data_IF_397577985302
#
_entry.id   IF_397577985302
#
_cell.length_a   1.000
_cell.length_b   1.000
_cell.length_c   1.000
_cell.angle_alpha   90.00
_cell.angle_beta   90.00
_cell.angle_gamma   90.00
#
_symmetry.space_group_name_H-M   'P 1'
#
loop_
_entity.id
_entity.type
_entity.pdbx_description
1 polymer ?
#
# COMPACT_ATOMS: atom_id res chain seq x y z
N UNK A 1 -14.51 -14.79 -33.57
CA UNK A 1 -14.97 -14.59 -31.97
C UNK A 1 -13.76 -14.37 -30.57
N UNK A 2 -14.22 -13.00 -30.21
CA UNK A 2 -13.73 -12.81 -28.96
C UNK A 2 -13.79 -13.48 -28.24
N UNK A 3 -12.76 -13.92 -27.16
CA UNK A 3 -12.82 -15.06 -26.24
C UNK A 3 -14.02 -14.55 -25.30
N UNK A 4 -14.88 -14.96 -24.82
CA UNK A 4 -16.23 -14.97 -23.83
C UNK A 4 -15.39 -14.93 -22.46
N UNK A 5 -15.63 -13.31 -22.43
CA UNK A 5 -14.99 -12.68 -21.16
C UNK A 5 -16.12 -13.44 -19.88
N UNK A 6 -15.29 -14.69 -19.44
CA UNK A 6 -16.63 -15.23 -18.22
C UNK A 6 -15.79 -13.68 -17.55
N UNK A 7 -17.12 -13.65 -17.04
CA UNK A 7 -17.94 -12.25 -15.67
C UNK A 7 -16.86 -13.64 -14.09
N UNK A 8 -15.80 -12.75 -13.88
CA UNK A 8 -15.49 -13.19 -12.61
C UNK A 8 -16.44 -12.46 -11.46
N UNK A 9 -16.10 -13.41 -10.47
CA UNK A 9 -16.90 -12.64 -9.00
C UNK A 9 -15.49 -12.46 -7.97
N UNK A 10 -15.52 -11.21 -7.40
CA UNK A 10 -13.75 -10.46 -7.16
C UNK A 10 -14.22 -10.41 -5.40
N UNK A 11 -14.03 -11.01 -4.56
CA UNK A 11 -14.21 -10.21 -2.96
C UNK A 11 -12.92 -9.70 -2.33
N UNK A 12 -12.96 -8.61 -2.54
CA UNK A 12 -11.92 -7.74 -1.74
C UNK A 12 -12.23 -8.03 0.14
N UNK A 13 -11.22 -8.61 0.85
CA UNK A 13 -10.87 -9.21 2.20
C UNK A 13 -9.76 -7.48 2.77
N UNK A 14 -10.17 -7.56 3.81
CA UNK A 14 -9.36 -5.78 4.41
C UNK A 14 -9.77 -5.82 5.81
N UNK A 15 -8.83 -5.85 6.65
CA UNK A 15 -9.05 -5.13 8.15
C UNK A 15 -10.34 -4.36 8.22
N UNK A 16 -9.92 -2.70 7.25
CA UNK A 16 -10.49 -1.67 7.15
C UNK A 16 -10.94 -1.51 5.61
N UNK A 17 -11.96 -0.86 5.41
CA UNK A 17 -12.10 -0.54 3.85
C UNK A 17 -12.09 0.83 4.06
N UNK A 18 -12.28 2.15 3.10
CA UNK A 18 -12.50 3.63 2.89
C UNK A 18 -13.35 4.22 4.10
N UNK A 19 -14.61 3.45 4.32
CA UNK A 19 -15.86 3.79 5.42
C UNK A 19 -15.35 3.55 6.51
N UNK A 20 -13.98 2.60 6.79
CA UNK A 20 -13.70 2.28 8.14
C UNK A 20 -12.85 3.47 8.83
N UNK A 21 -11.22 3.53 7.77
CA UNK A 21 -10.65 4.12 8.27
C UNK A 21 -9.68 5.14 6.63
N UNK A 22 -9.39 6.36 6.65
CA UNK A 22 -8.76 6.93 5.17
C UNK A 22 -7.47 6.89 5.18
N UNK A 23 -6.84 5.79 5.33
CA UNK A 23 -5.38 5.58 5.08
C UNK A 23 -4.72 5.12 3.56
N UNK A 24 -3.62 5.56 3.64
CA UNK A 24 -3.28 4.86 2.01
C UNK A 24 -3.61 3.67 1.36
N UNK A 25 -3.50 3.00 2.50
CA UNK A 25 -3.96 1.22 1.64
C UNK A 25 -5.47 1.06 1.63
N UNK A 26 -6.33 1.68 2.45
CA UNK A 26 -7.33 2.01 2.11
C UNK A 26 -7.91 2.49 1.03
N UNK A 27 -6.85 3.86 0.52
CA UNK A 27 -7.32 4.86 -0.40
C UNK A 27 -6.87 3.53 -1.65
N UNK A 28 -5.63 2.75 -2.07
CA UNK A 28 -5.45 2.26 -2.50
C UNK A 28 -6.76 1.11 -3.20
N UNK A 29 -7.03 0.29 -2.09
CA UNK A 29 -8.16 -0.40 -2.19
C UNK A 29 -9.30 -0.30 -2.89
N UNK A 30 -9.94 1.00 -2.15
CA UNK A 30 -10.69 1.79 -2.78
C UNK A 30 -10.62 1.75 -4.65
N UNK A 31 -9.52 2.63 -4.89
CA UNK A 31 -9.14 3.00 -6.12
C UNK A 31 -9.50 1.23 -6.68
N UNK A 32 -8.56 0.09 -6.74
CA UNK A 32 -8.88 -1.20 -7.26
C UNK A 32 -10.63 -1.42 -7.35
N UNK A 33 -10.96 -1.20 -5.95
CA UNK A 33 -12.85 -1.79 -6.67
C UNK A 33 -13.42 -0.56 -7.36
N UNK A 34 -13.56 0.58 -7.31
CA UNK A 34 -14.10 1.43 -7.86
C UNK A 34 -13.46 1.64 -9.31
N UNK A 35 -12.26 0.97 -9.76
CA UNK A 35 -11.70 0.68 -11.44
C UNK A 35 -12.54 -0.83 -11.53
N UNK A 36 -12.86 -1.81 -11.18
CA UNK A 36 -13.62 -2.88 -11.40
C UNK A 36 -14.07 -2.71 -13.06
N UNK A 37 -13.72 -3.81 -13.46
CA UNK A 37 -14.50 -4.21 -15.27
C UNK A 37 -15.69 -4.00 -15.01
N UNK A 38 -16.65 -3.58 -16.24
CA UNK A 38 -18.05 -3.83 -15.64
C UNK A 38 -18.72 -5.24 -16.10
N UNK A 39 -17.59 -6.03 -16.43
CA UNK A 39 -17.92 -7.51 -17.01
C UNK A 39 -17.90 -7.98 -15.35
N UNK A 40 -17.33 -7.81 -14.44
CA UNK A 40 -16.78 -8.25 -12.96
C UNK A 40 -17.88 -8.25 -11.82
N UNK A 41 -18.11 -9.08 -11.06
CA UNK A 41 -18.81 -8.80 -9.44
C UNK A 41 -17.80 -8.14 -8.36
N UNK A 42 -18.19 -7.32 -7.51
CA UNK A 42 -17.24 -7.10 -6.76
C UNK A 42 -18.08 -7.40 -5.20
N UNK A 43 -17.57 -7.55 -4.16
CA UNK A 43 -17.58 -8.22 -3.11
C UNK A 43 -16.89 -7.49 -2.06
N UNK A 44 -17.16 -6.81 -0.59
CA UNK A 44 -16.11 -6.36 0.25
C UNK A 44 -16.48 -7.27 1.59
N UNK A 45 -15.63 -7.75 2.22
CA UNK A 45 -15.58 -8.31 3.50
C UNK A 45 -14.55 -7.90 4.48
N UNK A 46 -14.80 -7.03 5.73
CA UNK A 46 -13.71 -8.06 6.99
C UNK A 46 -13.16 -8.60 7.26
N UNK A 47 -11.78 -8.84 7.30
CA UNK A 47 -10.75 -9.65 7.68
C UNK A 47 -11.83 -10.48 8.90
N UNK A 48 -12.35 -9.74 9.87
CA UNK A 48 -13.32 -10.04 11.10
C UNK A 48 -14.53 -10.73 10.60
N UNK A 49 -14.67 -10.80 9.88
CA UNK A 49 -16.52 -11.81 9.30
C UNK A 49 -15.93 -12.49 8.27
N UNK A 50 -14.93 -12.64 7.69
CA UNK A 50 -14.70 -13.68 6.55
C UNK A 50 -14.55 -15.19 7.54
N UNK A 51 -15.47 -16.36 6.92
CA UNK A 51 -15.84 -17.48 7.76
C UNK A 51 -15.31 -18.44 6.56
N UNK A 52 -15.34 -19.90 7.02
CA UNK A 52 -15.49 -21.05 6.37
C UNK A 52 -16.73 -21.34 5.65
N UNK A 53 -17.82 -21.00 6.19
CA UNK A 53 -19.45 -21.25 5.29
C UNK A 53 -19.16 -19.80 4.42
N UNK A 54 -18.60 -19.03 4.37
CA UNK A 54 -18.79 -17.74 3.28
C UNK A 54 -17.80 -18.23 2.17
N UNK A 55 -16.33 -18.90 2.71
CA UNK A 55 -15.54 -19.51 1.56
C UNK A 55 -16.50 -20.11 0.49
N UNK A 56 -17.22 -21.11 0.95
CA UNK A 56 -17.59 -22.45 0.37
C UNK A 56 -18.91 -21.96 -0.21
N UNK A 57 -19.66 -20.94 0.23
CA UNK A 57 -20.78 -20.53 -0.40
C UNK A 57 -20.21 -19.86 -1.70
N UNK A 58 -19.10 -19.14 -1.48
CA UNK A 58 -18.75 -18.69 -2.85
C UNK A 58 -16.88 -18.96 -3.36
N UNK A 59 -17.24 -20.54 -3.47
CA UNK A 59 -15.68 -21.21 -4.11
C UNK A 59 -15.36 -20.79 -5.52
N UNK A 60 -16.84 -20.22 -6.02
CA UNK A 60 -16.57 -19.44 -7.64
C UNK A 60 -15.62 -18.06 -7.46
N UNK A 61 -15.47 -17.49 -6.68
CA UNK A 61 -15.11 -16.28 -6.36
C UNK A 61 -13.43 -16.20 -6.14
N UNK A 62 -12.66 -15.17 -6.72
CA UNK A 62 -11.29 -14.76 -6.48
C UNK A 62 -11.51 -14.13 -5.20
N UNK A 63 -10.41 -14.38 -4.44
CA UNK A 63 -10.47 -13.19 -3.28
C UNK A 63 -9.33 -12.80 -3.41
N UNK A 64 -9.25 -11.57 -3.26
CA UNK A 64 -8.41 -10.40 -3.16
C UNK A 64 -7.79 -9.61 -2.21
N UNK A 65 -7.16 -10.42 -1.11
CA UNK A 65 -6.25 -10.56 0.47
C UNK A 65 -5.76 -9.07 0.86
N UNK A 66 -6.22 -7.96 1.16
CA UNK A 66 -5.62 -6.56 1.56
C UNK A 66 -5.00 -6.25 2.89
N UNK A 67 -5.51 -5.35 3.62
CA UNK A 67 -4.93 -5.73 5.27
C UNK A 67 -5.58 -6.88 6.25
N UNK A 68 -4.57 -8.03 6.38
CA UNK A 68 -5.25 -9.11 7.20
C UNK A 68 -4.76 -9.39 8.19
N UNK A 69 -4.61 -8.35 9.53
CA UNK A 69 -4.27 -8.62 10.47
C UNK A 69 -5.12 -9.45 11.55
N UNK A 70 -6.63 -9.49 11.16
CA UNK A 70 -7.62 -9.46 11.91
C UNK A 70 -8.36 -11.03 10.94
N UNK A 71 -7.75 -11.30 10.42
CA UNK A 71 -7.84 -12.74 9.57
C UNK A 71 -7.50 -13.78 10.68
N UNK A 72 -8.43 -14.93 10.53
CA UNK A 72 -8.08 -15.61 11.44
C UNK A 72 -7.56 -17.03 10.83
N UNK A 73 -6.50 -17.64 11.40
CA UNK A 73 -5.90 -18.14 11.09
C UNK A 73 -6.17 -19.54 10.82
N UNK A 74 -7.32 -20.27 11.22
CA UNK A 74 -8.00 -21.22 10.92
C UNK A 74 -8.72 -21.09 9.83
N UNK A 75 -8.87 -19.83 8.96
CA UNK A 75 -9.42 -19.40 7.96
C UNK A 75 -8.69 -19.35 7.22
N UNK A 76 -6.88 -18.61 7.18
CA UNK A 76 -5.97 -18.53 6.26
C UNK A 76 -5.69 -20.47 6.01
N UNK A 77 -5.91 -20.98 6.89
CA UNK A 77 -5.45 -22.23 6.42
C UNK A 77 -6.73 -23.12 5.46
N UNK A 78 -7.17 -22.69 6.01
CA UNK A 78 -8.47 -23.57 5.14
C UNK A 78 -8.65 -22.60 3.70
N UNK A 79 -8.35 -21.56 3.21
CA UNK A 79 -7.92 -20.35 2.31
C UNK A 79 -6.95 -21.29 1.11
N UNK A 80 -5.70 -21.81 2.08
CA UNK A 80 -4.58 -22.17 1.41
C UNK A 80 -5.22 -23.61 0.02
N UNK A 81 -6.15 -24.23 0.82
CA UNK A 81 -6.75 -25.48 0.29
C UNK A 81 -7.90 -25.16 -0.68
N UNK A 82 -8.94 -24.46 -0.09
CA UNK A 82 -10.35 -24.46 -0.64
C UNK A 82 -10.42 -23.01 -1.63
N UNK A 83 -9.70 -21.99 -1.84
CA UNK A 83 -9.85 -20.74 -2.19
C UNK A 83 -9.18 -20.24 -3.06
N UNK A 84 -8.93 -19.34 -4.91
CA UNK A 84 -8.20 -19.48 -5.78
C UNK A 84 -8.46 -17.60 -4.85
N UNK A 85 -6.78 -17.12 -4.59
CA UNK A 85 -6.31 -15.87 -3.68
C UNK A 85 -5.37 -15.07 -4.26
N UNK A 86 -5.52 -13.74 -4.23
CA UNK A 86 -4.00 -13.23 -4.55
C UNK A 86 -4.20 -11.96 -3.21
N UNK A 87 -2.76 -11.60 -3.06
CA UNK A 87 -2.42 -10.79 -1.69
C UNK A 87 -1.91 -9.44 -2.30
N UNK A 88 -2.61 -8.72 -1.54
CA UNK A 88 -1.74 -6.85 -1.58
C UNK A 88 -1.30 -6.66 -0.49
N UNK A 89 0.01 -6.73 -0.26
CA UNK A 89 1.01 -6.54 0.62
C UNK A 89 1.27 -5.01 1.10
N UNK A 90 0.16 -4.24 1.66
CA UNK A 90 1.06 -3.05 2.20
C UNK A 90 2.07 -2.61 3.22
N UNK A 91 2.31 -4.25 3.75
CA UNK A 91 3.50 -3.63 5.18
C UNK A 91 4.22 -4.92 5.38
N UNK A 92 5.07 -4.87 6.39
CA UNK A 92 5.54 -6.03 6.89
C UNK A 92 5.05 -7.23 7.69
N UNK A 93 3.71 -7.70 7.20
CA UNK A 93 2.92 -8.86 7.79
C UNK A 93 3.89 -10.28 8.48
N UNK A 94 4.54 -10.12 7.91
CA UNK A 94 5.38 -11.00 8.42
C UNK A 94 6.37 -11.17 10.09
N UNK A 95 6.39 -9.88 10.46
CA UNK A 95 6.04 -9.51 11.95
C UNK A 95 5.12 -9.00 12.36
N UNK A 96 4.88 -8.89 13.69
CA UNK A 96 3.58 -8.59 14.71
C UNK A 96 3.99 -7.12 14.87
N UNK A 97 4.85 -6.50 14.70
CA UNK A 97 5.25 -4.80 14.43
C UNK A 97 4.87 -4.41 13.28
N UNK A 98 4.89 -5.05 12.27
CA UNK A 98 5.01 -4.79 11.01
C UNK A 98 6.35 -3.50 10.35
N UNK A 99 7.50 -4.17 11.14
CA UNK A 99 8.76 -3.61 11.30
C UNK A 99 9.90 -4.48 11.49
N UNK A 100 10.52 -4.65 10.97
CA UNK A 100 11.85 -5.69 11.24
C UNK A 100 12.56 -5.07 12.69
N UNK A 101 13.06 -3.37 12.19
CA UNK A 101 13.52 -2.94 13.05
C UNK A 101 13.12 -2.47 14.41
N UNK A 102 11.73 -2.17 14.17
CA UNK A 102 11.13 -2.16 15.93
C UNK A 102 10.77 -3.31 16.11
N UNK A 103 10.87 -4.28 15.76
CA UNK A 103 10.78 -5.80 16.48
C UNK A 103 11.97 -5.85 17.33
N UNK A 104 13.43 -5.78 16.15
CA UNK A 104 14.44 -6.02 17.68
C UNK A 104 14.88 -4.80 18.39
N UNK A 105 14.37 -3.23 18.02
CA UNK A 105 14.42 -2.44 18.92
C UNK A 105 13.46 -2.86 20.21
N UNK A 106 12.37 -3.24 19.74
CA UNK A 106 11.46 -3.91 21.66
C UNK A 106 11.95 -5.30 22.19
N UNK A 107 12.12 -6.02 21.30
CA UNK A 107 12.22 -7.40 21.42
C UNK A 107 14.17 -7.59 21.89
N UNK A 108 14.67 -7.26 21.90
CA UNK A 108 16.37 -6.93 21.82
C UNK A 108 16.44 -7.77 20.92
N UNK A 109 16.01 -8.76 20.04
CA UNK A 109 16.77 -9.63 18.94
C UNK A 109 15.91 -9.58 17.52
N UNK A 110 16.79 -10.67 16.80
CA UNK A 110 16.54 -10.51 15.48
C UNK A 110 15.17 -10.96 15.16
N UNK A 111 13.85 -10.74 14.50
CA UNK A 111 12.69 -11.05 14.23
C UNK A 111 12.44 -12.46 14.00
N UNK A 112 11.58 -13.10 14.81
CA UNK A 112 11.65 -14.79 14.85
C UNK A 112 9.99 -14.84 14.72
N UNK A 113 9.24 -14.15 14.13
CA UNK A 113 7.58 -14.29 14.02
C UNK A 113 7.57 -15.34 12.95
N UNK A 114 8.03 -15.37 11.91
CA UNK A 114 8.51 -16.75 11.07
C UNK A 114 8.35 -18.09 11.73
N UNK A 115 8.78 -18.27 12.92
CA UNK A 115 9.41 -19.33 13.78
C UNK A 115 7.91 -19.81 14.43
N UNK A 116 7.30 -18.82 14.55
CA UNK A 116 5.87 -19.24 15.16
C UNK A 116 4.73 -20.04 15.01
N UNK A 117 3.95 -20.45 15.43
CA UNK A 117 2.69 -21.23 14.85
C UNK A 117 2.15 -20.09 13.58
N UNK A 118 1.83 -18.87 14.22
CA UNK A 118 0.94 -17.66 13.26
C UNK A 118 1.70 -18.10 11.90
N UNK A 119 3.33 -17.32 12.29
CA UNK A 119 4.29 -17.06 11.72
C UNK A 119 4.50 -18.44 10.43
N UNK A 120 4.27 -19.55 10.73
CA UNK A 120 4.76 -20.46 9.87
C UNK A 120 2.75 -20.85 9.20
N UNK A 121 1.49 -20.05 9.21
CA UNK A 121 0.69 -20.17 8.72
C UNK A 121 0.92 -19.10 7.83
N UNK A 122 0.93 -17.83 8.69
CA UNK A 122 1.55 -17.02 7.35
C UNK A 122 2.90 -16.91 6.01
N UNK A 123 3.27 -17.97 6.67
CA UNK A 123 4.26 -18.61 5.50
C UNK A 123 3.63 -19.35 4.07
N UNK A 124 2.75 -20.35 4.65
CA UNK A 124 1.92 -20.92 4.17
C UNK A 124 0.53 -20.08 2.92
N UNK A 125 0.11 -19.15 3.76
CA UNK A 125 -0.81 -18.10 2.99
C UNK A 125 0.04 -17.79 1.91
N UNK A 126 1.01 -16.84 2.12
CA UNK A 126 1.77 -16.31 1.43
C UNK A 126 2.65 -17.34 -0.11
N UNK A 127 2.58 -18.56 0.70
CA UNK A 127 3.26 -19.57 -0.58
C UNK A 127 2.21 -20.13 -1.27
N UNK A 128 0.42 -20.31 -0.99
CA UNK A 128 -0.33 -20.63 -1.74
C UNK A 128 -1.11 -19.55 -2.47
N UNK A 129 -1.10 -17.96 -2.57
CA UNK A 129 -1.18 -17.20 -3.11
C UNK A 129 -0.76 -17.85 -4.65
N UNK A 130 -1.74 -16.92 -5.37
CA UNK A 130 -1.37 -17.05 -6.83
C UNK A 130 -0.89 -16.02 -7.23
N UNK A 131 -0.78 -14.36 -6.47
CA UNK A 131 -0.47 -13.43 -6.84
C UNK A 131 -0.25 -13.02 -5.50
N UNK A 132 1.46 -12.07 -5.10
CA UNK A 132 1.28 -11.21 -4.12
C UNK A 132 2.28 -10.22 -4.72
N UNK A 133 1.37 -8.77 -4.96
CA UNK A 133 1.29 -7.61 -4.71
C UNK A 133 2.29 -6.65 -4.38
N UNK A 134 3.25 -6.10 -4.12
CA UNK A 134 3.72 -5.64 -3.05
C UNK A 134 4.10 -3.98 -3.76
N UNK A 135 4.00 -2.91 -2.45
CA UNK A 135 4.43 -1.77 -2.67
C UNK A 135 5.91 -0.77 -3.19
N UNK A 136 6.54 -1.80 -3.02
CA UNK A 136 7.82 -1.64 -3.30
C UNK A 136 8.59 -2.80 -4.52
N UNK A 137 9.68 -2.55 -5.06
CA UNK A 137 10.49 -3.83 -4.82
C UNK A 137 11.27 -3.34 -4.11
N UNK A 138 11.96 -3.10 -2.73
CA UNK A 138 12.26 -2.80 -1.76
C UNK A 138 11.73 -4.16 -0.82
N UNK A 139 10.35 -3.45 -0.63
CA UNK A 139 9.75 -4.43 0.34
C UNK A 139 9.61 -6.31 -0.08
N UNK A 140 9.41 -6.28 -1.50
CA UNK A 140 9.31 -7.66 -2.43
C UNK A 140 10.34 -8.39 -2.34
N UNK A 141 11.51 -7.94 -2.23
CA UNK A 141 12.92 -8.13 -1.91
C UNK A 141 13.30 -8.88 -0.87
N UNK A 142 13.20 -7.79 0.51
CA UNK A 142 12.75 -8.46 1.56
C UNK A 142 11.42 -9.77 2.26
N UNK A 143 10.90 -9.48 1.50
CA UNK A 143 9.67 -10.70 1.11
C UNK A 143 10.32 -11.77 0.77
N UNK A 144 10.85 -12.12 -0.35
CA UNK A 144 11.85 -12.81 -0.81
C UNK A 144 12.78 -13.92 -0.48
N UNK A 145 13.51 -12.84 0.20
CA UNK A 145 14.32 -13.42 1.60
C UNK A 145 14.01 -13.90 2.67
N UNK A 146 13.05 -13.44 3.22
CA UNK A 146 12.59 -13.95 4.12
C UNK A 146 11.89 -15.59 3.92
N UNK A 147 11.09 -15.22 3.37
CA UNK A 147 9.66 -16.48 2.68
C UNK A 147 10.31 -17.33 1.87
N UNK A 148 11.20 -18.07 2.15
CA UNK A 148 11.25 -19.57 1.13
C UNK A 148 10.39 -20.17 0.28
N UNK A 149 8.95 -20.08 1.36
CA UNK A 149 7.99 -20.46 0.14
C UNK A 149 7.16 -19.27 -0.58
N UNK A 150 7.30 -18.33 -0.60
CA UNK A 150 6.97 -17.25 -1.47
C UNK A 150 8.36 -17.35 -2.94
N UNK A 151 7.50 -17.44 -4.05
CA UNK A 151 7.55 -17.88 -5.00
C UNK A 151 7.49 -16.60 -6.32
N UNK A 152 9.17 -16.14 -6.35
CA UNK A 152 9.32 -14.64 -7.09
C UNK A 152 8.53 -14.82 -8.51
N UNK A 153 8.19 -16.06 -9.40
CA UNK A 153 7.84 -15.56 -10.49
C UNK A 153 5.90 -14.98 -10.11
N UNK A 154 5.22 -15.69 -8.71
CA UNK A 154 4.16 -15.24 -8.05
C UNK A 154 3.79 -14.09 -7.67
N UNK A 155 5.55 -13.16 -7.72
CA UNK A 155 5.52 -12.24 -6.98
C UNK A 155 5.77 -10.75 -7.78
N UNK A 156 5.11 -9.57 -8.00
CA UNK A 156 4.69 -8.40 -8.74
C UNK A 156 5.04 -7.06 -7.64
N UNK A 157 5.48 -6.01 -8.62
CA UNK A 157 5.34 -4.36 -7.98
C UNK A 157 4.03 -4.14 -8.54
N UNK A 158 3.08 -3.75 -7.71
CA UNK A 158 1.83 -2.44 -7.91
C UNK A 158 2.04 -1.43 -7.63
N UNK A 159 2.97 -1.22 -6.30
CA UNK A 159 2.71 0.24 -5.67
C UNK A 159 1.06 0.41 -5.10
N UNK A 160 1.34 1.50 -4.74
CA UNK A 160 0.03 2.46 -4.26
C UNK A 160 -0.67 2.79 -5.67
N UNK A 161 -1.70 3.33 -5.86
CA UNK A 161 -3.02 2.90 -7.27
C UNK A 161 -3.39 4.27 -6.92
N UNK A 162 -3.83 5.37 -7.97
CA UNK A 162 -4.74 5.97 -8.09
C UNK A 162 -6.26 6.09 -8.56
N UNK A 163 -7.67 6.79 -8.20
CA UNK A 163 -8.17 6.46 -8.92
C UNK A 163 -8.48 7.53 -9.96
N UNK A 164 -8.84 7.47 -11.07
CA UNK A 164 -8.85 8.57 -12.27
C UNK A 164 -9.02 9.78 -12.45
N UNK A 165 -10.18 10.00 -11.15
CA UNK A 165 -10.86 11.12 -10.29
C UNK A 165 -9.58 12.15 -9.52
N UNK A 166 -8.95 11.20 -8.92
CA UNK A 166 -7.79 11.93 -8.25
C UNK A 166 -6.69 12.32 -8.69
N UNK A 167 -6.33 11.71 -9.77
CA UNK A 167 -5.40 11.60 -11.11
C UNK A 167 -6.12 12.94 -11.86
N UNK A 168 -6.36 13.03 -12.09
CA UNK A 168 -7.52 14.54 -12.52
C UNK A 168 -7.31 15.59 -11.92
N UNK A 169 -8.34 15.54 -10.68
CA UNK A 169 -7.65 16.31 -9.78
C UNK A 169 -5.81 16.90 -9.90
N UNK A 170 -5.26 16.11 -9.32
CA UNK A 170 -3.75 16.48 -8.85
C UNK A 170 -3.74 16.99 -9.96
N UNK A 171 -3.90 16.54 -11.73
CA UNK A 171 -3.19 17.16 -12.29
C UNK A 171 -3.61 18.62 -12.92
N UNK A 172 -4.87 19.11 -12.40
CA UNK A 172 -5.41 20.08 -12.80
C UNK A 172 -4.94 21.45 -11.76
N UNK A 173 -4.70 20.98 -10.52
CA UNK A 173 -3.70 22.02 -9.30
C UNK A 173 -2.75 21.66 -9.66
N UNK A 174 -1.32 20.97 -10.49
CA UNK A 174 0.09 20.73 -10.38
C UNK A 174 0.79 21.68 -10.78
N UNK A 175 0.61 22.84 -11.37
CA UNK A 175 0.99 24.08 -11.59
C UNK A 175 0.63 25.13 -10.92
N UNK A 176 0.05 25.30 -10.08
CA UNK A 176 -0.20 26.30 -8.93
C UNK A 176 1.15 27.05 -8.68
N UNK A 177 1.22 28.48 -8.20
CA UNK A 177 2.06 28.82 -7.70
C UNK A 177 2.69 28.32 -6.22
N UNK A 178 3.74 27.80 -6.27
CA UNK A 178 4.27 27.52 -5.01
C UNK A 178 4.87 28.67 -3.58
N UNK A 179 4.54 28.57 -2.70
CA UNK A 179 5.36 29.56 -1.32
C UNK A 179 6.90 29.17 -0.92
N UNK A 180 7.80 28.64 -0.58
CA UNK A 180 9.36 28.77 0.09
C UNK A 180 9.01 27.88 1.48
N UNK A 181 7.10 27.65 1.53
CA UNK A 181 7.00 26.75 2.60
C UNK A 181 7.03 25.36 2.96
N UNK A 182 7.93 24.31 2.92
CA UNK A 182 7.96 23.41 3.04
C UNK A 182 6.56 22.09 4.04
N UNK A 183 5.86 21.03 3.78
CA UNK A 183 5.08 20.58 4.64
C UNK A 183 5.67 19.45 5.27
N UNK A 184 5.14 19.04 6.61
CA UNK A 184 5.59 18.01 7.45
C UNK A 184 3.73 17.27 7.78
N UNK A 185 4.20 16.13 7.57
CA UNK A 185 2.95 15.34 8.04
C UNK A 185 2.90 15.31 9.42
N UNK A 186 1.88 15.64 9.74
CA UNK A 186 1.76 15.21 11.49
C UNK A 186 1.03 13.99 11.41
N UNK A 187 1.77 13.08 12.23
CA UNK A 187 0.88 11.89 12.61
C UNK A 187 1.73 11.39 13.85
N UNK A 188 0.68 10.66 14.57
CA UNK A 188 0.91 9.98 15.80
C UNK A 188 1.76 9.13 15.56
N UNK A 189 2.07 8.28 14.21
CA UNK A 189 2.58 7.07 14.29
C UNK A 189 4.39 7.09 13.99
N UNK A 190 4.82 6.08 15.04
CA UNK A 190 6.07 6.50 15.09
C UNK A 190 6.93 6.28 13.53
N UNK A 191 6.93 5.77 12.99
CA UNK A 191 7.39 5.69 11.75
C UNK A 191 7.12 6.76 11.00
N UNK A 192 6.46 7.58 11.01
CA UNK A 192 6.34 8.68 10.13
C UNK A 192 7.43 9.60 10.25
N UNK A 193 8.18 9.36 11.66
CA UNK A 193 9.21 10.47 11.62
C UNK A 193 8.81 12.16 11.84
N UNK A 194 7.31 12.69 12.39
CA UNK A 194 7.30 13.76 12.75
C UNK A 194 8.41 14.72 13.69
N UNK A 195 9.18 14.43 14.21
CA UNK A 195 10.02 15.07 14.62
C UNK A 195 11.02 15.02 14.39
N UNK A 196 11.68 14.10 13.55
CA UNK A 196 13.06 14.03 12.59
C UNK A 196 12.91 14.56 11.29
N UNK A 197 11.40 15.25 10.93
CA UNK A 197 11.13 16.13 10.00
C UNK A 197 11.56 17.41 10.16
N UNK A 198 10.93 17.89 11.41
CA UNK A 198 11.01 19.14 12.18
C UNK A 198 12.33 19.43 12.67
N UNK A 199 13.23 18.46 12.75
CA UNK A 199 14.33 18.33 13.32
C UNK A 199 15.44 18.87 12.29
N UNK A 200 15.54 18.38 11.01
CA UNK A 200 15.83 18.30 9.84
C UNK A 200 15.57 19.67 9.08
N UNK A 201 14.02 20.40 9.34
CA UNK A 201 13.92 21.63 8.64
C UNK A 201 14.48 22.76 9.97
N UNK A 202 14.82 22.31 11.02
CA UNK A 202 15.25 23.57 12.10
C UNK A 202 16.62 23.53 11.73
N UNK A 203 17.49 22.44 11.28
CA UNK A 203 18.92 22.41 11.49
C UNK A 203 19.20 22.66 9.99
N UNK A 204 18.34 23.03 9.31
CA UNK A 204 18.55 23.21 7.64
C UNK A 204 17.75 24.90 7.40
N UNK A 205 17.53 25.69 8.72
CA UNK A 205 16.73 26.93 8.43
C UNK A 205 15.33 26.61 7.62
N UNK A 206 15.16 25.89 7.72
CA UNK A 206 13.77 25.78 6.61
C UNK A 206 12.65 26.49 6.60
N UNK A 207 11.82 27.05 6.16
CA UNK A 207 10.49 27.32 6.19
C UNK A 207 9.45 26.32 6.50
N UNK A 208 9.16 25.55 7.39
CA UNK A 208 7.90 24.54 7.37
C UNK A 208 6.56 24.52 8.15
N UNK A 209 5.54 23.80 7.86
CA UNK A 209 4.58 23.69 8.18
C UNK A 209 3.91 22.51 8.70
N UNK A 210 3.28 21.96 9.67
CA UNK A 210 2.97 20.54 9.88
C UNK A 210 1.51 20.61 9.62
N UNK A 211 0.96 19.39 8.84
CA UNK A 211 0.07 19.16 7.91
C UNK A 211 -0.67 18.17 9.07
N UNK A 212 -2.33 17.96 9.78
CA UNK A 212 -2.71 17.11 10.41
C UNK A 212 -4.24 16.67 10.17
N UNK A 213 -4.91 15.80 9.74
CA UNK A 213 -6.12 15.74 10.17
C UNK A 213 -7.05 17.02 8.78
N UNK A 214 -6.58 16.97 7.74
CA UNK A 214 -6.49 17.36 6.52
C UNK A 214 -7.71 16.44 5.91
N UNK A 215 -8.72 17.10 5.51
CA UNK A 215 -9.32 16.36 4.25
C UNK A 215 -8.86 15.86 3.16
N UNK A 216 -8.73 14.98 2.18
CA UNK A 216 -8.02 14.52 1.27
C UNK A 216 -7.57 15.80 0.38
N UNK A 217 -8.59 16.32 -0.16
CA UNK A 217 -8.28 17.34 -1.54
C UNK A 217 -8.00 18.67 -0.97
N UNK A 218 -8.62 18.83 0.50
CA UNK A 218 -7.43 20.25 1.00
C UNK A 218 -6.11 19.85 1.16
N UNK A 219 -5.31 18.78 1.66
CA UNK A 219 -4.44 18.43 1.75
C UNK A 219 -3.59 18.49 0.80
N UNK A 220 -4.63 17.90 -0.78
CA UNK A 220 -3.29 18.17 -1.95
C UNK A 220 -3.73 19.39 -2.64
N UNK A 221 -4.66 20.31 -2.12
CA UNK A 221 -4.56 21.56 -2.38
C UNK A 221 -3.37 22.58 -1.48
N UNK A 222 -3.26 22.34 -0.74
CA UNK A 222 -2.19 22.68 0.34
C UNK A 222 -1.01 22.41 -0.06
N UNK A 223 -0.43 20.93 -0.54
CA UNK A 223 0.50 20.36 -1.33
C UNK A 223 0.63 20.90 -2.28
N UNK A 224 0.29 21.57 -3.66
CA UNK A 224 -0.06 22.06 -4.26
C UNK A 224 0.89 23.52 -4.58
N UNK A 225 0.83 24.28 -3.94
CA UNK A 225 0.89 25.44 -3.09
C UNK A 225 2.31 25.45 -1.85
N UNK A 226 2.56 24.28 -1.67
CA UNK A 226 4.06 24.50 -1.11
C UNK A 226 5.07 24.37 -1.89
N UNK A 227 6.25 24.34 -1.51
CA UNK A 227 7.61 24.52 -2.05
C UNK A 227 7.67 22.76 -1.92
N UNK A 228 7.52 21.85 -0.98
CA UNK A 228 7.88 21.17 -0.82
C UNK A 228 7.11 20.08 0.34
N UNK A 229 7.92 18.76 0.59
CA UNK A 229 7.51 17.81 1.42
C UNK A 229 8.78 17.38 1.86
N UNK A 230 9.03 17.54 3.21
CA UNK A 230 10.03 16.52 3.92
C UNK A 230 8.93 16.02 4.86
N UNK A 231 9.92 14.24 4.49
CA UNK A 231 9.24 13.21 4.94
C UNK A 231 10.22 12.07 4.91
N UNK A 232 11.07 11.92 6.44
CA UNK A 232 12.03 11.28 6.44
C UNK A 232 11.45 10.46 7.88
N UNK A 233 11.04 9.16 7.41
CA UNK A 233 10.34 7.82 8.18
C UNK A 233 11.55 7.51 8.84
N UNK A 234 11.19 6.59 9.88
CA UNK A 234 12.53 5.88 11.16
C UNK A 234 12.48 4.77 10.56
N UNK A 235 11.60 4.42 9.94
CA UNK A 235 12.13 2.88 9.73
C UNK A 235 11.48 3.01 7.91
N UNK A 236 11.57 1.47 7.35
CA UNK A 236 11.33 1.02 5.58
C UNK A 236 10.14 1.66 5.53
N UNK A 237 9.22 2.53 5.01
CA UNK A 237 7.85 3.14 4.88
C UNK A 237 7.43 2.28 3.28
N UNK A 238 7.13 1.25 2.82
CA UNK A 238 6.99 0.28 1.69
C UNK A 238 6.45 1.31 0.46
N UNK A 239 5.57 2.09 0.70
CA UNK A 239 4.99 3.22 -0.73
C UNK A 239 4.27 4.20 -0.37
N UNK A 240 4.85 5.35 0.65
CA UNK A 240 3.93 6.37 1.21
C UNK A 240 3.10 7.32 -0.11
N UNK A 241 1.81 7.31 -0.10
CA UNK A 241 1.08 7.45 -1.01
C UNK A 241 1.39 8.95 -0.85
N UNK A 242 1.30 9.98 0.15
CA UNK A 242 1.69 11.73 0.33
C UNK A 242 2.99 11.98 -0.69
N UNK A 243 4.24 10.84 -0.94
CA UNK A 243 5.18 11.15 -0.93
C UNK A 243 4.81 10.73 -2.63
N UNK A 244 4.12 10.59 -3.29
CA UNK A 244 3.66 10.40 -4.41
C UNK A 244 3.01 11.46 -4.90
N UNK A 245 1.79 11.91 -4.14
CA UNK A 245 0.72 12.45 -4.43
C UNK A 245 2.00 13.91 -4.54
N UNK A 246 2.94 14.38 -3.71
CA UNK A 246 3.70 15.53 -3.47
C UNK A 246 4.68 15.47 -4.55
N UNK A 247 5.34 14.27 -5.22
CA UNK A 247 5.69 14.53 -6.71
C UNK A 247 4.82 14.59 -8.03
N UNK A 248 3.63 14.05 -7.94
CA UNK A 248 2.69 14.38 -8.79
C UNK A 248 2.41 16.00 -8.61
N UNK A 249 2.46 16.76 -7.55
CA UNK A 249 2.24 18.03 -7.45
C UNK A 249 3.40 18.71 -7.79
N UNK A 250 4.17 18.23 -7.87
CA UNK A 250 6.10 19.09 -8.85
C UNK A 250 6.57 19.79 -7.26
N UNK A 251 6.04 19.09 -6.13
CA UNK A 251 6.39 19.57 -4.51
C UNK A 251 8.53 19.20 -5.04
N UNK A 252 9.04 19.77 -4.30
CA UNK A 252 10.50 19.67 -3.72
C UNK A 252 10.20 18.20 -3.01
N UNK A 253 11.09 17.34 -2.51
CA UNK A 253 11.00 16.12 -2.09
C UNK A 253 12.56 15.92 -1.06
N UNK A 254 12.29 16.09 0.07
CA UNK A 254 13.47 16.01 0.69
C UNK A 254 13.04 14.63 1.85
N UNK A 255 13.64 13.58 1.39
CA UNK A 255 13.34 12.14 1.61
C UNK A 255 14.60 11.30 2.41
N UNK A 256 14.23 10.35 3.21
CA UNK A 256 15.88 9.42 3.26
C UNK A 256 15.26 8.00 2.60
N UNK A 257 16.18 7.34 2.55
CA UNK A 257 16.50 5.90 2.56
C UNK A 257 15.49 4.82 2.89
N UNK A 258 14.59 5.30 3.97
CA UNK A 258 13.45 4.25 4.50
C UNK A 258 12.27 4.63 3.37
N UNK A 259 12.14 5.60 3.06
CA UNK A 259 11.42 5.64 1.49
C UNK A 259 11.28 4.75 0.47
N UNK A 260 10.99 3.23 0.55
CA UNK A 260 11.49 2.32 -0.36
C UNK A 260 11.69 2.69 -1.78
N UNK A 261 10.06 3.27 -2.22
CA UNK A 261 10.23 3.74 -3.87
C UNK A 261 10.82 4.44 -4.20
N UNK A 262 11.70 5.53 -3.18
CA UNK A 262 12.40 6.81 -4.05
C UNK A 262 13.09 6.90 -5.14
N UNK A 263 13.99 5.22 -5.20
CA UNK A 263 15.00 5.25 -6.13
C UNK A 263 14.30 4.69 -7.69
N UNK A 264 13.32 4.03 -6.93
CA UNK A 264 12.71 2.98 -8.66
C UNK A 264 12.21 4.26 -9.54
N UNK A 265 12.75 3.42 -10.55
CA UNK A 265 12.74 4.26 -11.82
C UNK A 265 11.52 4.97 -12.52
N UNK A 266 10.87 4.52 -12.19
CA UNK A 266 8.79 5.31 -12.20
C UNK A 266 8.90 6.43 -11.31
N UNK A 267 9.70 6.58 -10.45
CA UNK A 267 9.86 7.53 -9.58
C UNK A 267 10.39 9.00 -10.06
N UNK A 268 11.67 8.70 -10.99
CA UNK A 268 12.15 9.43 -11.21
C UNK A 268 11.70 11.26 -11.25
N UNK A 269 10.76 11.12 -12.54
CA UNK A 269 10.09 12.73 -12.98
C UNK A 269 8.98 12.48 -12.46
N UNK A 270 8.61 14.03 -12.12
CA UNK A 270 6.23 14.51 -12.08
C UNK A 270 5.88 13.44 -13.07
N UNK A 271 6.56 13.41 -14.36
CA UNK A 271 5.83 12.60 -15.42
C UNK A 271 5.96 11.06 -15.20
N UNK A 272 6.97 10.83 -15.35
CA UNK A 272 7.37 9.09 -14.98
C UNK A 272 6.15 8.88 -14.11
N UNK A 273 5.98 9.53 -13.00
CA UNK A 273 5.35 9.32 -11.80
C UNK A 273 3.91 9.28 -12.52
N UNK A 274 3.82 10.24 -13.02
CA UNK A 274 2.21 9.74 -13.50
C UNK A 274 1.97 9.22 -13.89
N UNK A 275 2.59 8.66 -15.77
CA UNK A 275 2.36 7.61 -16.58
C UNK A 275 2.54 6.30 -15.53
N UNK A 276 3.20 5.55 -14.88
CA UNK A 276 2.89 4.96 -14.38
C UNK A 276 2.17 5.00 -12.98
N UNK A 277 1.53 5.54 -12.14
CA UNK A 277 0.64 5.65 -11.49
C UNK A 277 -0.77 5.50 -12.10
N UNK A 278 -0.75 6.19 -13.62
CA UNK A 278 -2.09 6.33 -14.46
C UNK A 278 -2.23 4.69 -15.01
N UNK A 279 -1.02 4.34 -15.42
CA UNK A 279 -1.11 2.64 -15.77
C UNK A 279 -1.69 1.38 -14.36
N UNK A 280 -1.55 1.97 -13.17
CA UNK A 280 -1.26 1.07 -11.89
C UNK A 280 -3.14 -0.12 -11.96
N UNK A 281 -3.87 1.00 -11.83
CA UNK A 281 -5.22 0.00 -12.28
C UNK A 281 -5.38 -0.99 -12.91
N UNK A 282 -4.83 -0.63 -14.58
CA UNK A 282 -4.92 -1.36 -15.61
C UNK A 282 -4.13 -2.65 -15.34
N UNK A 283 -2.80 -2.33 -14.78
CA UNK A 283 -1.91 -3.37 -14.36
C UNK A 283 -2.43 -4.24 -13.23
N UNK A 284 -3.23 -4.09 -12.45
CA UNK A 284 -3.73 -4.74 -11.35
C UNK A 284 -5.02 -5.42 -11.94
N UNK A 285 -5.43 -5.10 -12.82
CA UNK A 285 -6.86 -5.86 -13.48
C UNK A 285 -6.52 -7.08 -14.14
N UNK A 286 -5.29 -6.84 -15.17
CA UNK A 286 -4.75 -7.72 -15.88
C UNK A 286 -4.54 -8.92 -15.25
N UNK A 287 -4.23 -9.07 -14.36
CA UNK A 287 -3.91 -10.30 -12.85
C UNK A 287 -5.42 -11.18 -13.08
N UNK A 288 -6.16 -10.68 -13.16
CA UNK A 288 -7.51 -11.28 -12.95
C UNK A 288 -8.32 -11.42 -14.58
N UNK A 289 -8.07 -11.14 -15.36
CA UNK A 289 -8.33 -10.64 -17.19
C UNK A 289 -8.50 -12.27 -17.26
#
# INVERSE_FOLDING_TARGET
MKPDQSSKKIIFVSDLFIEDYRGGAELTTEAFIRSMPITHQAAKINCSKLTKEIIDEHNDAHYVICNFSALDDNVKVYMCKNSDYSIVEYDYKICKYRSLNKHQIIENKPCDCLETYAGKINQAFYGYAKHVLFMSEGQRNIFLQKLKTLKKEKTFVLSSAFSKGDLNFIQSIKDNEKSDTYLILGSKSWIKGTSECIQYAKNNNLKYEIVENLPYHELLIKMSTSKGLIFRPLDYDTCPRIVIEAKLLGCDLILNEYVQHKDEPWFKTQESCYEYMDSRLEAFWSYYE
#
